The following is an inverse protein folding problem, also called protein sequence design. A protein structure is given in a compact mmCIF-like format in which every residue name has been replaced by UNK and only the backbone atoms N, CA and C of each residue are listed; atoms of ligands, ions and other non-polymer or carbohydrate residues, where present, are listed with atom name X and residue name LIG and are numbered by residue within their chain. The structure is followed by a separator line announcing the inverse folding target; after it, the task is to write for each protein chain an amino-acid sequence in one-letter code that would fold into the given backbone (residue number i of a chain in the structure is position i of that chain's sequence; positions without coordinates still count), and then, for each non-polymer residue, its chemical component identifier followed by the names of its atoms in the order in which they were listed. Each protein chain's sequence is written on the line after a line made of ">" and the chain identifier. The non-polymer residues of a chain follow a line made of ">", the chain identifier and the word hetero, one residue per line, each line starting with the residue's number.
data_IF_541193296889
#
_entry.id   IF_541193296889
#
_cell.length_a   1.000
_cell.length_b   1.000
_cell.length_c   1.000
_cell.angle_alpha   90.00
_cell.angle_beta   90.00
_cell.angle_gamma   90.00
#
_symmetry.space_group_name_H-M   'P 1'
#
loop_
_entity.id
_entity.type
_entity.pdbx_description
1 polymer ?
#
# COMPACT_ATOMS: atom_id res chain seq x y z
N UNK A 1 6.91 -8.81 -30.33
CA UNK A 1 5.71 -8.13 -30.61
C UNK A 1 5.07 -7.35 -29.37
N UNK A 2 6.00 -6.03 -29.10
CA UNK A 2 5.71 -5.34 -27.68
C UNK A 2 4.24 -5.09 -27.22
N UNK A 3 4.24 -5.59 -26.10
CA UNK A 3 2.91 -5.27 -25.41
C UNK A 3 3.19 -4.05 -24.82
N UNK A 4 2.23 -3.15 -25.73
CA UNK A 4 1.39 -2.15 -24.70
C UNK A 4 0.87 -1.79 -23.44
N UNK A 5 1.19 -0.85 -22.47
CA UNK A 5 1.06 -1.14 -21.40
C UNK A 5 -0.28 -0.61 -21.70
N UNK A 6 -1.73 -1.48 -20.22
CA UNK A 6 -2.88 -0.23 -20.68
C UNK A 6 -2.98 0.91 -19.58
N UNK A 7 -3.81 1.74 -20.15
CA UNK A 7 -4.23 3.01 -19.71
C UNK A 7 -4.60 2.81 -18.57
N UNK A 8 -4.72 3.72 -17.74
CA UNK A 8 -5.62 4.34 -16.74
C UNK A 8 -7.06 3.92 -16.51
N UNK A 9 -7.53 4.04 -17.57
CA UNK A 9 -9.17 4.01 -18.27
C UNK A 9 -9.30 2.75 -18.22
N UNK A 10 -8.42 2.06 -19.07
CA UNK A 10 -8.60 0.84 -19.31
C UNK A 10 -8.74 -0.18 -18.36
N UNK A 11 -7.48 -0.25 -17.14
CA UNK A 11 -7.40 -0.58 -15.91
C UNK A 11 -8.93 -0.32 -15.13
N UNK A 12 -9.31 0.92 -15.16
CA UNK A 12 -10.80 1.39 -14.44
C UNK A 12 -11.53 0.49 -14.50
N UNK A 13 -12.04 0.65 -16.33
CA UNK A 13 -13.74 -0.11 -16.73
C UNK A 13 -12.97 -1.96 -16.81
N UNK A 14 -12.02 -2.37 -17.05
CA UNK A 14 -11.65 -3.88 -16.86
C UNK A 14 -11.83 -4.30 -15.07
N UNK A 15 -11.64 -3.53 -14.29
CA UNK A 15 -11.61 -3.74 -12.83
C UNK A 15 -13.61 -3.72 -12.69
N UNK A 16 -13.78 -2.56 -13.12
CA UNK A 16 -15.35 -2.66 -13.28
C UNK A 16 -15.83 -3.93 -13.90
N UNK A 17 -15.67 -4.40 -14.90
CA UNK A 17 -16.28 -5.42 -15.87
C UNK A 17 -16.00 -6.96 -14.53
N UNK A 18 -14.42 -6.75 -14.06
CA UNK A 18 -14.40 -8.39 -13.40
C UNK A 18 -15.13 -8.19 -12.29
N UNK A 19 -15.32 -6.62 -11.48
CA UNK A 19 -15.90 -7.29 -9.69
C UNK A 19 -17.26 -7.43 -10.18
N UNK A 20 -17.82 -7.23 -11.64
CA UNK A 20 -19.97 -7.51 -12.03
C UNK A 20 -19.48 -8.81 -12.16
N UNK A 21 -18.56 -9.51 -12.60
CA UNK A 21 -18.07 -10.52 -13.27
C UNK A 21 -18.26 -11.45 -12.18
N UNK A 22 -17.68 -11.29 -10.92
CA UNK A 22 -17.33 -11.92 -10.15
C UNK A 22 -18.24 -11.88 -8.90
N UNK A 23 -19.39 -10.62 -9.52
CA UNK A 23 -20.09 -10.56 -8.02
C UNK A 23 -21.66 -11.37 -8.98
N UNK A 24 -21.64 -12.43 -10.03
CA UNK A 24 -22.74 -13.44 -10.15
C UNK A 24 -22.37 -14.62 -10.08
N UNK A 25 -23.36 -15.42 -9.61
CA UNK A 25 -23.73 -16.72 -8.95
C UNK A 25 -23.43 -17.83 -10.02
N UNK A 26 -22.15 -17.95 -10.65
CA UNK A 26 -21.84 -18.98 -11.28
C UNK A 26 -20.86 -19.84 -10.39
N UNK A 27 -20.81 -21.05 -10.67
CA UNK A 27 -19.68 -21.69 -9.80
C UNK A 27 -18.37 -21.10 -9.52
N UNK A 28 -17.87 -20.93 -10.81
CA UNK A 28 -16.84 -19.93 -10.65
C UNK A 28 -16.88 -19.24 -10.05
N UNK A 29 -17.59 -18.25 -10.11
CA UNK A 29 -17.08 -17.21 -9.67
C UNK A 29 -17.43 -17.60 -7.80
N UNK A 30 -18.32 -18.33 -7.71
CA UNK A 30 -17.93 -19.03 -6.24
C UNK A 30 -16.64 -19.43 -5.82
N UNK A 31 -16.12 -20.26 -6.88
CA UNK A 31 -14.56 -20.68 -6.58
C UNK A 31 -13.56 -19.47 -6.68
N UNK A 32 -13.85 -18.72 -7.08
CA UNK A 32 -13.15 -17.86 -7.11
C UNK A 32 -12.77 -16.80 -6.23
N UNK A 33 -14.02 -16.21 -5.70
CA UNK A 33 -14.61 -15.70 -4.35
C UNK A 33 -14.15 -16.55 -3.31
N UNK A 34 -14.14 -17.61 -3.09
CA UNK A 34 -13.91 -18.77 -1.68
C UNK A 34 -12.09 -18.57 -1.51
N UNK A 35 -11.44 -18.40 -3.01
CA UNK A 35 -9.99 -18.97 -3.14
C UNK A 35 -9.63 -17.09 -2.92
N UNK A 36 -10.26 -16.03 -3.02
CA UNK A 36 -10.12 -15.00 -3.07
C UNK A 36 -10.03 -14.34 -1.10
N UNK A 37 -11.00 -14.72 -0.54
CA UNK A 37 -11.28 -14.78 0.67
C UNK A 37 -10.39 -15.47 1.58
N UNK A 38 -9.61 -16.37 1.20
CA UNK A 38 -8.53 -16.83 1.55
C UNK A 38 -7.09 -16.59 1.12
N UNK A 39 -7.01 -15.54 0.49
CA UNK A 39 -5.59 -14.72 -0.01
C UNK A 39 -5.39 -13.70 1.31
N UNK A 40 -4.88 -15.00 2.21
CA UNK A 40 -4.26 -13.69 2.88
C UNK A 40 -3.07 -13.02 2.73
N UNK A 41 -2.99 -11.69 2.73
CA UNK A 41 -1.55 -10.99 2.71
C UNK A 41 -0.51 -11.94 3.62
N UNK A 42 0.33 -12.51 3.17
CA UNK A 42 1.32 -12.97 3.55
C UNK A 42 2.18 -11.96 4.18
N UNK A 43 2.22 -11.90 5.60
CA UNK A 43 3.66 -10.65 5.76
C UNK A 43 4.70 -11.12 5.63
N UNK A 44 6.09 -10.54 5.09
CA UNK A 44 7.51 -10.74 5.25
C UNK A 44 7.90 -10.91 6.41
N UNK A 45 7.32 -10.68 7.71
CA UNK A 45 7.60 -10.83 9.05
C UNK A 45 6.95 -12.16 9.39
N UNK A 46 6.18 -12.76 9.14
CA UNK A 46 5.01 -13.86 9.83
C UNK A 46 5.86 -14.75 10.06
N UNK A 47 5.17 -15.97 10.65
CA UNK A 47 6.03 -16.85 11.40
C UNK A 47 6.68 -17.88 10.22
N UNK A 48 5.15 -17.78 9.39
CA UNK A 48 5.19 -18.37 7.67
C UNK A 48 6.13 -18.49 7.27
N UNK A 49 6.56 -17.11 6.97
CA UNK A 49 7.45 -17.24 6.43
C UNK A 49 8.94 -17.53 6.77
N UNK A 50 9.13 -17.18 7.74
CA UNK A 50 10.18 -17.71 8.49
C UNK A 50 10.44 -18.43 8.89
N UNK A 51 9.74 -19.62 8.58
CA UNK A 51 9.96 -21.43 8.96
C UNK A 51 10.02 -21.67 7.64
N UNK A 52 10.17 -20.84 6.40
CA UNK A 52 10.45 -21.46 5.14
C UNK A 52 11.51 -21.91 4.97
N UNK A 53 11.93 -23.10 4.18
CA UNK A 53 12.82 -24.02 3.59
C UNK A 53 13.56 -22.20 2.86
N UNK A 54 15.46 -22.77 2.93
CA UNK A 54 15.71 -21.73 2.28
C UNK A 54 15.81 -21.10 0.48
N UNK A 55 15.51 -22.13 -0.33
CA UNK A 55 14.92 -21.90 -2.01
C UNK A 55 14.01 -21.27 -1.39
N UNK A 56 12.58 -21.89 -1.05
CA UNK A 56 11.25 -20.89 -0.65
C UNK A 56 11.44 -19.77 -0.37
N UNK A 57 12.26 -19.57 1.03
CA UNK A 57 12.22 -18.33 1.09
C UNK A 57 12.55 -17.21 0.81
N UNK A 58 13.56 -17.66 -0.09
CA UNK A 58 14.92 -16.63 -1.30
C UNK A 58 13.69 -16.10 -2.55
N UNK A 59 12.34 -17.37 -3.10
CA UNK A 59 11.87 -16.80 -3.79
C UNK A 59 10.82 -16.28 -3.57
N UNK A 60 9.92 -16.26 -2.10
CA UNK A 60 9.39 -15.44 -1.93
C UNK A 60 9.47 -13.96 -1.12
N UNK A 61 10.80 -13.53 -0.82
CA UNK A 61 11.78 -12.17 -0.75
C UNK A 61 12.04 -11.36 -1.85
N UNK A 62 12.30 -12.29 -3.23
CA UNK A 62 12.49 -11.50 -4.52
C UNK A 62 11.69 -10.55 -4.84
N UNK A 63 10.38 -10.36 -4.54
CA UNK A 63 9.42 -9.20 -5.17
C UNK A 63 10.22 -7.94 -4.26
N UNK A 64 10.26 -8.29 -2.72
CA UNK A 64 10.72 -7.26 -1.51
C UNK A 64 12.30 -6.70 -2.63
N UNK A 65 13.27 -7.34 -2.67
CA UNK A 65 14.47 -7.18 -3.31
C UNK A 65 14.13 -6.04 -4.60
N UNK A 66 13.32 -6.85 -5.15
CA UNK A 66 13.34 -5.95 -6.80
C UNK A 66 12.36 -4.57 -6.39
N UNK A 67 11.66 -4.71 -5.40
CA UNK A 67 10.71 -3.54 -5.54
C UNK A 67 11.10 -2.81 -4.80
N UNK A 68 12.15 -2.56 -3.87
CA UNK A 68 13.40 -1.48 -3.16
C UNK A 68 13.75 0.01 -4.27
N UNK A 69 13.13 0.53 -3.98
CA UNK A 69 13.61 1.80 -4.73
C UNK A 69 14.91 2.11 -4.68
N UNK A 70 16.02 1.91 -5.66
CA UNK A 70 16.91 2.42 -5.97
C UNK A 70 16.60 4.10 -4.86
N UNK A 71 17.12 4.34 -3.58
CA UNK A 71 17.17 5.79 -2.73
C UNK A 71 18.65 6.55 -3.52
N UNK A 72 17.95 7.59 -4.29
CA UNK A 72 19.26 8.02 -4.60
C UNK A 72 20.22 8.67 -3.27
N UNK A 73 21.53 8.92 -3.86
CA UNK A 73 22.41 9.49 -2.76
C UNK A 73 22.24 10.82 -2.02
N UNK A 74 21.51 11.83 -3.34
CA UNK A 74 21.25 12.94 -2.52
C UNK A 74 19.72 12.77 -2.00
N UNK A 75 18.65 11.56 -1.79
CA UNK A 75 17.69 11.74 -1.19
C UNK A 75 18.23 11.11 0.44
N UNK A 76 19.31 10.39 0.51
CA UNK A 76 19.85 9.76 1.73
C UNK A 76 20.52 11.01 2.77
N UNK A 77 21.23 11.78 1.76
CA UNK A 77 22.24 13.03 2.45
C UNK A 77 20.66 14.23 3.25
N UNK A 78 19.51 14.33 2.73
CA UNK A 78 18.61 15.26 2.21
C UNK A 78 17.84 14.66 3.70
N UNK A 79 17.74 13.11 4.19
CA UNK A 79 16.99 12.94 5.10
C UNK A 79 17.68 12.99 6.40
N UNK A 80 19.26 12.73 6.11
CA UNK A 80 20.56 12.11 7.53
C UNK A 80 20.45 14.30 7.39
N UNK A 81 20.50 14.83 6.86
CA UNK A 81 20.37 16.08 7.23
C UNK A 81 19.60 16.84 7.75
N UNK A 82 18.50 16.58 7.89
CA UNK A 82 17.10 16.42 8.10
C UNK A 82 16.64 15.93 9.54
N UNK A 83 17.30 15.07 9.61
CA UNK A 83 17.32 14.28 11.40
C UNK A 83 17.89 14.53 11.85
N UNK A 84 19.09 14.94 11.43
CA UNK A 84 20.38 15.86 12.10
C UNK A 84 20.11 16.84 12.48
N UNK A 85 19.57 17.54 12.09
CA UNK A 85 19.39 19.01 12.18
C UNK A 85 18.02 19.48 12.75
N UNK A 86 16.83 18.68 12.58
CA UNK A 86 16.11 18.54 12.73
C UNK A 86 15.78 18.92 14.69
N UNK A 87 15.14 20.10 14.55
CA UNK A 87 15.32 20.54 15.98
C UNK A 87 13.13 21.34 16.00
N UNK A 88 12.77 20.61 17.32
CA UNK A 88 11.70 20.85 17.18
C UNK A 88 10.99 22.24 18.02
N UNK A 89 12.29 22.98 18.96
CA UNK A 89 11.66 24.55 19.01
C UNK A 89 11.86 24.99 17.58
N UNK A 90 12.61 24.93 16.36
CA UNK A 90 12.86 25.90 15.52
C UNK A 90 11.39 25.52 14.82
N UNK A 91 10.67 24.95 15.20
CA UNK A 91 8.66 24.43 14.85
C UNK A 91 8.36 25.94 14.02
N UNK A 92 8.68 27.05 15.21
CA UNK A 92 8.37 28.28 14.86
C UNK A 92 8.55 29.15 13.97
N UNK A 93 10.38 28.88 13.52
CA UNK A 93 10.78 29.53 12.13
C UNK A 93 10.23 28.86 10.66
N UNK A 94 9.52 27.54 10.59
CA UNK A 94 8.97 26.79 9.70
C UNK A 94 8.32 27.57 9.02
N UNK A 95 8.24 27.58 7.57
CA UNK A 95 7.36 28.09 6.30
C UNK A 95 5.40 28.00 6.95
N UNK A 96 4.88 28.73 6.95
CA UNK A 96 3.51 28.58 7.51
C UNK A 96 2.59 27.45 6.75
N UNK A 97 3.10 27.24 5.24
CA UNK A 97 2.87 26.42 4.42
C UNK A 97 3.20 25.18 5.15
N UNK A 98 3.96 24.68 5.99
CA UNK A 98 4.61 23.21 6.63
C UNK A 98 4.16 23.29 8.01
N UNK A 99 3.69 24.27 8.50
CA UNK A 99 2.77 24.22 9.39
C UNK A 99 1.43 23.33 9.58
N UNK A 100 1.36 22.47 9.79
CA UNK A 100 -0.05 21.88 10.19
C UNK A 100 -1.04 22.73 11.04
N UNK A 101 -2.07 23.29 10.53
CA UNK A 101 -3.10 24.05 10.85
C UNK A 101 -3.83 23.49 11.61
N UNK A 102 -3.61 22.33 12.57
CA UNK A 102 -4.53 21.64 13.21
C UNK A 102 -6.25 21.18 12.66
N UNK A 103 -6.05 21.19 11.05
CA UNK A 103 -7.32 21.09 10.96
C UNK A 103 -7.13 19.88 9.75
N UNK A 104 -8.03 19.32 9.36
CA UNK A 104 -7.99 18.31 8.19
C UNK A 104 -8.68 18.82 7.17
N UNK A 105 -8.13 18.36 6.31
CA UNK A 105 -8.51 18.26 5.14
C UNK A 105 -10.42 17.76 4.91
N UNK A 106 -9.84 16.90 5.60
CA UNK A 106 -11.26 16.28 5.26
C UNK A 106 -12.35 16.49 6.16
N UNK A 107 -13.86 16.18 6.49
CA UNK A 107 -14.89 16.54 7.11
C UNK A 107 -15.03 15.52 8.17
N UNK A 108 -15.41 16.29 9.69
CA UNK A 108 -15.53 15.02 10.35
C UNK A 108 -16.76 13.84 10.34
N UNK A 109 -17.45 13.85 9.62
CA UNK A 109 -18.08 13.04 8.90
C UNK A 109 -17.35 11.93 8.15
N UNK A 110 -16.42 12.29 7.25
CA UNK A 110 -15.36 11.44 6.27
C UNK A 110 -14.55 10.48 7.50
N UNK A 111 -13.88 11.37 8.68
CA UNK A 111 -12.96 10.97 9.36
C UNK A 111 -13.46 10.23 10.40
N UNK A 112 -14.70 9.63 10.67
CA UNK A 112 -15.86 8.96 11.53
C UNK A 112 -15.94 7.83 10.67
N UNK A 113 -16.48 8.13 8.57
CA UNK A 113 -16.68 6.81 8.31
C UNK A 113 -15.38 6.28 7.84
N UNK A 114 -14.60 6.68 7.82
CA UNK A 114 -13.07 6.40 7.43
C UNK A 114 -12.28 5.30 8.33
N UNK A 115 -12.32 6.20 10.06
CA UNK A 115 -11.98 5.52 11.35
C UNK A 115 -12.89 4.38 11.65
N UNK A 116 -14.45 4.19 11.24
CA UNK A 116 -15.38 2.96 11.17
C UNK A 116 -14.87 1.69 10.26
N UNK A 117 -14.92 2.31 9.08
CA UNK A 117 -14.06 0.98 8.21
C UNK A 117 -12.58 0.36 8.49
N UNK A 118 -11.76 1.36 9.25
CA UNK A 118 -10.55 0.80 9.76
C UNK A 118 -10.85 -0.43 10.58
N UNK A 119 -11.50 0.36 11.85
CA UNK A 119 -11.90 -0.51 13.19
C UNK A 119 -12.76 -1.44 12.60
N UNK A 120 -13.40 -1.79 11.81
CA UNK A 120 -13.99 -2.79 11.46
C UNK A 120 -13.64 -3.80 10.41
N UNK A 121 -12.30 -3.54 9.92
CA UNK A 121 -11.41 -4.38 9.40
C UNK A 121 -10.30 -5.21 10.11
N UNK A 122 -10.05 -4.77 11.25
CA UNK A 122 -9.32 -5.59 12.29
C UNK A 122 -9.82 -6.72 12.80
#
# INVERSE_FOLDING_TARGET
>A
MAIKPLSNKEIKDNMRDLKKKLRSTTSHAEEIRKKLKNISVISDDSDLVKNLGKSAHQSFMKPLLNMQPVVLEIIQEKCDSFVKNFNIDNLNELPPKLLYNKTWKESVEDLVEISGEILNTL
#
